data_IF_537430635295
#
_entry.id   IF_537430635295
#
_cell.length_a   1.000
_cell.length_b   1.000
_cell.length_c   1.000
_cell.angle_alpha   90.00
_cell.angle_beta   90.00
_cell.angle_gamma   90.00
#
_symmetry.space_group_name_H-M   'P 1'
#
loop_
_entity.id
_entity.type
_entity.pdbx_description
1 polymer ?
#
# COMPACT_ATOMS: atom_id res chain seq x y z
N UNK A 1 19.59 -6.99 -23.29
CA UNK A 1 19.82 -6.41 -21.95
C UNK A 1 19.40 -4.89 -22.06
N UNK A 2 18.37 -4.23 -21.65
CA UNK A 2 17.59 -3.11 -21.30
C UNK A 2 18.21 -2.51 -19.66
N UNK A 3 18.36 -1.04 -19.79
CA UNK A 3 18.78 -0.33 -18.53
C UNK A 3 17.72 0.61 -18.35
N UNK A 4 16.42 0.32 -17.09
CA UNK A 4 15.58 1.81 -16.85
C UNK A 4 16.06 2.60 -15.78
N UNK A 5 16.31 3.64 -15.65
CA UNK A 5 16.14 4.75 -14.66
C UNK A 5 14.70 5.18 -14.84
N UNK A 6 14.15 5.34 -13.73
CA UNK A 6 12.98 5.83 -13.90
C UNK A 6 12.33 6.46 -12.36
N UNK A 7 11.78 7.37 -12.33
CA UNK A 7 10.65 8.14 -11.37
C UNK A 7 9.19 7.64 -11.26
N UNK A 8 8.63 7.68 -9.95
CA UNK A 8 7.30 7.64 -9.79
C UNK A 8 6.96 8.44 -8.69
N UNK A 9 6.37 9.37 -8.81
CA UNK A 9 5.38 10.54 -7.35
C UNK A 9 4.83 11.02 -7.38
N UNK A 10 3.72 11.17 -6.49
CA UNK A 10 2.79 12.08 -6.34
C UNK A 10 2.15 11.60 -5.23
N UNK A 11 1.05 12.51 -4.88
CA UNK A 11 0.31 12.58 -3.82
C UNK A 11 -1.26 12.31 -3.86
N UNK A 12 -1.34 11.13 -3.06
CA UNK A 12 -2.74 10.43 -3.98
C UNK A 12 -3.67 10.26 -2.18
N UNK A 13 -4.67 11.33 -2.25
CA UNK A 13 -5.21 11.84 -1.49
C UNK A 13 -6.87 11.28 -1.75
N UNK A 14 -7.42 10.35 -1.22
CA UNK A 14 -8.75 10.22 -0.94
C UNK A 14 -9.26 10.34 0.24
N UNK A 15 -10.12 11.36 0.36
CA UNK A 15 -11.04 11.98 1.10
C UNK A 15 -12.57 11.20 0.99
N UNK A 16 -13.04 11.30 1.93
CA UNK A 16 -14.46 11.33 2.40
C UNK A 16 -15.44 10.46 1.56
N UNK A 17 -15.74 9.80 1.07
CA UNK A 17 -16.57 8.73 -0.44
C UNK A 17 -16.28 7.52 0.12
N UNK A 18 -15.37 7.01 0.41
CA UNK A 18 -15.40 5.04 0.66
C UNK A 18 -16.11 5.15 2.28
N UNK A 19 -17.07 4.97 2.25
CA UNK A 19 -17.62 4.14 3.14
C UNK A 19 -17.80 2.81 3.08
N UNK A 20 -17.28 2.37 3.79
CA UNK A 20 -17.21 0.27 3.88
C UNK A 20 -17.86 0.37 5.20
N UNK A 21 -19.01 -0.34 5.21
CA UNK A 21 -19.59 -0.53 6.65
C UNK A 21 -19.98 0.00 7.54
N UNK A 22 -20.36 1.63 7.45
CA UNK A 22 -20.50 2.74 7.87
C UNK A 22 -19.33 3.28 8.37
N UNK A 23 -18.14 3.14 8.28
CA UNK A 23 -17.04 3.32 8.52
C UNK A 23 -16.11 4.49 7.36
N UNK A 24 -16.12 5.50 7.69
CA UNK A 24 -15.42 7.09 6.79
C UNK A 24 -13.70 6.58 6.65
N UNK A 25 -13.38 6.30 5.58
CA UNK A 25 -12.17 6.15 5.49
C UNK A 25 -11.09 7.28 4.56
N UNK A 26 -10.36 8.11 5.44
CA UNK A 26 -9.32 8.63 4.59
C UNK A 26 -7.71 8.20 4.50
N UNK A 27 -7.20 7.92 3.18
CA UNK A 27 -6.04 7.67 3.42
C UNK A 27 -5.21 8.75 2.23
N UNK A 28 -4.42 8.82 3.00
CA UNK A 28 -3.24 10.28 2.08
C UNK A 28 -1.79 8.66 2.11
N UNK A 29 -1.37 9.15 0.70
CA UNK A 29 -0.71 8.31 0.36
C UNK A 29 0.55 9.71 -0.39
N UNK A 30 1.68 9.75 0.52
CA UNK A 30 2.87 10.13 -0.19
C UNK A 30 3.84 9.20 -1.08
N UNK A 31 4.39 9.24 -2.37
CA UNK A 31 4.60 8.30 -3.16
C UNK A 31 5.76 9.06 -3.29
N UNK A 32 7.03 8.16 -3.00
CA UNK A 32 8.36 8.89 -3.84
C UNK A 32 9.15 7.39 -4.41
N UNK A 33 9.11 7.48 -5.53
CA UNK A 33 10.12 5.97 -5.83
C UNK A 33 10.66 6.07 -7.10
N UNK A 34 12.11 6.26 -6.95
CA UNK A 34 13.01 6.15 -7.79
C UNK A 34 13.57 5.02 -8.11
N UNK A 35 13.65 3.95 -9.13
CA UNK A 35 14.37 2.76 -9.47
C UNK A 35 15.14 2.83 -10.38
N UNK A 36 15.83 1.40 -10.54
CA UNK A 36 16.74 1.59 -11.69
C UNK A 36 16.81 -0.03 -11.66
N UNK A 37 16.47 -0.62 -12.77
CA UNK A 37 16.01 -1.42 -13.58
C UNK A 37 17.04 -2.25 -14.84
N UNK A 38 17.60 -3.46 -14.40
CA UNK A 38 17.73 -4.15 -15.96
C UNK A 38 16.61 -5.01 -16.60
N UNK A 39 16.39 -4.90 -17.82
CA UNK A 39 15.80 -5.52 -18.10
C UNK A 39 15.93 -6.55 -19.17
N UNK A 40 15.46 -8.02 -19.26
CA UNK A 40 15.78 -8.90 -20.28
C UNK A 40 14.48 -9.55 -20.99
N UNK A 41 15.42 -9.72 -22.26
CA UNK A 41 14.09 -10.15 -23.26
C UNK A 41 14.75 -11.48 -23.75
N UNK A 42 14.30 -12.57 -23.05
CA UNK A 42 14.71 -14.13 -23.48
C UNK A 42 14.39 -14.45 -25.16
N UNK A 43 12.80 -14.10 -25.70
CA UNK A 43 12.83 -14.30 -26.93
C UNK A 43 13.18 -13.17 -28.12
N UNK A 44 13.76 -12.56 -27.53
CA UNK A 44 13.93 -10.99 -28.32
C UNK A 44 12.83 -10.33 -28.96
N UNK A 45 11.69 -10.43 -28.26
CA UNK A 45 10.44 -10.08 -28.35
C UNK A 45 9.75 -8.75 -27.98
N UNK A 46 8.66 -8.42 -27.76
CA UNK A 46 7.84 -7.72 -27.09
C UNK A 46 7.57 -7.98 -25.58
N UNK A 47 7.98 -9.17 -25.37
CA UNK A 47 7.92 -9.63 -23.70
C UNK A 47 9.49 -9.73 -22.91
N UNK A 48 9.16 -8.70 -21.63
CA UNK A 48 10.81 -8.95 -20.83
C UNK A 48 10.36 -9.19 -19.39
N UNK A 49 11.53 -9.64 -18.98
CA UNK A 49 11.73 -9.81 -16.96
C UNK A 49 12.68 -8.53 -16.52
N UNK A 50 12.16 -7.54 -15.40
CA UNK A 50 12.86 -6.56 -15.23
C UNK A 50 13.31 -7.51 -13.73
N UNK A 51 14.34 -6.94 -13.36
CA UNK A 51 14.91 -6.92 -12.23
C UNK A 51 15.76 -5.74 -12.06
N UNK A 52 15.62 -5.50 -10.21
CA UNK A 52 16.09 -4.06 -9.95
C UNK A 52 16.42 -3.87 -8.24
N UNK A 53 16.59 -2.35 -8.37
CA UNK A 53 16.42 -1.69 -6.78
C UNK A 53 15.62 -0.34 -6.90
N UNK A 54 15.17 -0.07 -6.32
CA UNK A 54 14.19 1.27 -5.64
C UNK A 54 14.53 2.15 -4.56
N UNK A 55 14.74 3.32 -4.59
CA UNK A 55 14.42 4.27 -3.57
C UNK A 55 12.96 4.07 -3.11
N UNK A 56 12.55 3.75 -2.36
CA UNK A 56 10.99 3.80 -1.78
C UNK A 56 11.34 5.25 -0.34
N UNK A 57 10.84 6.07 -0.70
CA UNK A 57 10.56 7.24 0.45
C UNK A 57 8.90 7.13 0.65
N UNK A 58 8.13 6.30 1.05
CA UNK A 58 6.87 6.26 0.72
C UNK A 58 5.91 6.04 2.58
N UNK A 59 5.36 7.12 3.10
CA UNK A 59 4.43 7.37 4.02
C UNK A 59 2.85 7.02 3.96
N UNK A 60 2.31 6.19 4.92
CA UNK A 60 1.03 5.95 4.39
C UNK A 60 0.50 6.38 5.70
N UNK A 61 -0.43 6.98 5.34
CA UNK A 61 -1.28 7.32 7.06
C UNK A 61 -2.60 7.20 6.98
N UNK A 62 -3.54 6.62 7.63
CA UNK A 62 -5.12 5.95 7.45
C UNK A 62 -5.64 6.69 8.74
N UNK A 63 -6.69 7.15 8.58
CA UNK A 63 -7.47 7.46 9.67
C UNK A 63 -8.96 6.87 9.39
N UNK A 64 -9.06 6.24 10.53
CA UNK A 64 -10.77 5.74 10.43
C UNK A 64 -11.36 5.89 11.47
N UNK A 65 -12.77 6.94 10.91
CA UNK A 65 -13.46 7.43 11.57
C UNK A 65 -14.85 6.20 11.74
N UNK A 66 -15.48 6.17 12.84
CA UNK A 66 -16.76 5.03 13.36
C UNK A 66 -17.58 6.19 14.18
N UNK A 67 -18.48 6.53 13.46
CA UNK A 67 -19.81 7.38 14.48
C UNK A 67 -20.49 6.51 15.31
N UNK A 68 -20.59 7.44 16.46
CA UNK A 68 -21.78 7.10 17.66
C UNK A 68 -22.44 6.37 17.57
N UNK A 69 -22.64 4.97 17.71
CA UNK A 69 -23.61 4.00 17.47
C UNK A 69 -23.76 3.13 16.29
N UNK A 70 -21.97 3.39 15.74
CA UNK A 70 -21.75 2.37 14.60
C UNK A 70 -21.13 1.12 15.08
N UNK A 71 -21.64 0.09 14.54
CA UNK A 71 -20.41 -1.44 14.51
C UNK A 71 -19.61 -1.56 13.92
N UNK A 72 -18.45 -1.99 14.33
CA UNK A 72 -17.03 -1.62 13.40
C UNK A 72 -16.34 -3.01 13.37
N UNK A 73 -15.27 -3.50 13.30
CA UNK A 73 -14.60 -4.18 13.55
C UNK A 73 -13.41 -4.29 13.18
N UNK A 74 -13.02 -5.06 14.59
CA UNK A 74 -11.13 -4.66 14.42
C UNK A 74 -10.77 -6.62 15.14
N UNK A 75 -9.67 -6.42 14.58
CA UNK A 75 -8.92 -8.11 14.93
C UNK A 75 -9.97 -9.22 14.97
N UNK A 76 -11.08 -9.23 14.02
CA UNK A 76 -12.13 -10.07 14.43
C UNK A 76 -12.73 -10.22 15.00
N UNK A 77 -12.71 -9.04 16.09
CA UNK A 77 -13.67 -9.16 16.93
C UNK A 77 -14.39 -7.45 16.85
N UNK A 78 -16.14 -7.53 16.87
CA UNK A 78 -17.06 -6.52 16.61
C UNK A 78 -17.32 -5.73 17.92
N UNK A 79 -17.04 -4.36 17.76
CA UNK A 79 -17.46 -3.12 18.73
C UNK A 79 -18.73 -2.34 18.48
N UNK A 80 -19.11 -1.90 18.69
CA UNK A 80 -20.39 -0.88 18.86
C UNK A 80 -19.34 0.67 19.66
N UNK A 81 -18.96 1.37 19.16
CA UNK A 81 -19.05 3.02 19.29
C UNK A 81 -19.75 3.19 20.10
N UNK A 82 -19.38 3.96 21.04
CA UNK A 82 -19.90 4.50 22.31
C UNK A 82 -20.63 6.32 21.95
N UNK A 83 -21.85 6.46 22.19
CA UNK A 83 -21.94 7.73 22.37
C UNK A 83 -22.01 8.75 23.14
N UNK A 84 -21.83 9.69 23.18
CA UNK A 84 -21.37 10.97 21.93
C UNK A 84 -20.38 10.88 21.08
N UNK A 85 -19.05 10.47 21.35
CA UNK A 85 -18.12 10.71 21.12
C UNK A 85 -17.46 9.07 19.69
N UNK A 86 -18.22 8.39 19.76
CA UNK A 86 -17.60 7.98 18.66
C UNK A 86 -16.30 7.00 18.92
N UNK A 87 -15.98 6.64 18.17
CA UNK A 87 -14.13 5.82 17.98
C UNK A 87 -13.69 6.16 16.56
N UNK A 88 -12.01 6.25 16.69
CA UNK A 88 -11.39 6.79 15.87
C UNK A 88 -10.19 5.66 16.03
N UNK A 89 -9.54 5.49 14.95
CA UNK A 89 -8.09 4.51 14.39
C UNK A 89 -7.00 5.52 13.66
N UNK A 90 -6.39 6.34 13.89
CA UNK A 90 -5.06 6.96 13.57
C UNK A 90 -4.10 5.66 13.24
N UNK A 91 -3.95 5.35 12.28
CA UNK A 91 -2.59 4.69 11.90
C UNK A 91 -1.43 5.31 10.90
N UNK A 92 -0.23 4.89 10.98
CA UNK A 92 1.15 5.29 10.43
C UNK A 92 1.47 3.93 9.92
N UNK A 93 2.32 3.82 8.63
CA UNK A 93 2.91 2.73 8.44
C UNK A 93 3.89 3.18 6.89
N UNK A 94 5.25 3.28 7.74
CA UNK A 94 6.30 3.33 7.15
C UNK A 94 7.38 2.02 6.81
N UNK A 95 8.37 2.05 6.34
CA UNK A 95 9.29 0.99 5.80
C UNK A 95 10.50 1.64 6.46
N UNK A 96 11.71 0.63 7.14
CA UNK A 96 12.78 1.20 7.95
C UNK A 96 14.19 1.20 6.97
N UNK A 97 13.35 0.01 5.40
CA UNK A 97 14.19 0.35 4.53
C UNK A 97 13.80 1.02 3.29
N UNK A 98 14.73 2.11 2.88
CA UNK A 98 14.23 2.87 1.38
C UNK A 98 14.31 2.44 0.67
N UNK A 99 15.39 1.14 0.66
CA UNK A 99 15.96 0.29 -0.45
C UNK A 99 15.37 -0.99 -0.36
N UNK A 100 14.92 -1.17 -1.96
CA UNK A 100 13.71 -2.28 -2.37
C UNK A 100 14.13 -2.83 -3.26
N UNK A 101 14.65 -4.06 -3.61
CA UNK A 101 14.55 -4.86 -4.56
C UNK A 101 13.35 -5.08 -5.22
N UNK A 102 13.49 -5.11 -6.69
CA UNK A 102 12.65 -5.84 -7.72
C UNK A 102 12.09 -6.44 -8.12
N UNK A 103 11.21 -7.01 -8.59
CA UNK A 103 11.12 -8.34 -9.91
C UNK A 103 9.77 -7.76 -10.20
N UNK A 104 9.85 -7.84 -11.72
CA UNK A 104 8.50 -7.87 -12.66
C UNK A 104 8.91 -8.58 -14.27
N UNK A 105 7.62 -8.32 -14.67
CA UNK A 105 7.29 -9.14 -16.24
C UNK A 105 6.33 -8.19 -16.68
N UNK A 106 7.18 -7.75 -18.00
CA UNK A 106 6.33 -7.35 -18.81
C UNK A 106 6.70 -7.40 -20.24
N UNK A 107 5.63 -6.34 -21.21
CA UNK A 107 5.21 -6.40 -22.41
C UNK A 107 5.95 -4.97 -23.81
N UNK A 108 6.32 -4.86 -24.57
CA UNK A 108 6.70 -3.37 -24.66
C UNK A 108 6.51 -3.62 -26.32
N UNK A 109 5.38 -3.88 -26.78
CA UNK A 109 5.61 -3.86 -28.33
C UNK A 109 5.51 -2.46 -29.08
N UNK A 110 6.20 -2.79 -30.25
CA UNK A 110 6.63 -1.29 -31.04
C UNK A 110 5.06 -1.09 -31.90
N UNK A 111 4.44 -0.26 -31.94
CA UNK A 111 3.21 0.23 -32.63
C UNK A 111 3.58 0.60 -34.11
N UNK A 112 5.06 1.66 -33.76
CA UNK A 112 5.40 2.50 -34.97
C UNK A 112 7.27 1.92 -34.86
N UNK A 113 7.99 2.29 -35.79
CA UNK A 113 9.41 2.38 -35.79
C UNK A 113 10.13 3.26 -34.52
N UNK A 114 9.34 4.37 -34.16
CA UNK A 114 9.48 5.17 -33.35
C UNK A 114 8.61 4.83 -31.65
N UNK A 115 7.25 4.88 -32.10
CA UNK A 115 6.34 4.83 -30.81
C UNK A 115 6.50 3.30 -30.30
N UNK A 116 5.91 2.91 -28.82
CA UNK A 116 5.54 2.02 -28.41
C UNK A 116 5.01 1.92 -27.39
N UNK A 117 3.98 0.79 -26.73
CA UNK A 117 3.18 0.76 -25.44
C UNK A 117 4.33 -0.21 -24.80
N UNK A 118 4.26 -0.25 -23.43
CA UNK A 118 3.91 -1.09 -22.29
C UNK A 118 3.60 -1.11 -21.35
N UNK A 119 3.43 -2.39 -20.91
CA UNK A 119 2.64 -2.45 -19.42
C UNK A 119 3.86 -3.69 -18.93
N UNK A 120 3.91 -3.56 -17.20
CA UNK A 120 5.14 -4.26 -16.41
C UNK A 120 3.82 -4.51 -15.28
N UNK A 121 3.87 -5.49 -14.56
CA UNK A 121 3.59 -5.74 -13.52
C UNK A 121 4.56 -6.78 -12.27
N UNK A 122 4.86 -6.21 -10.97
CA UNK A 122 6.21 -6.60 -10.16
C UNK A 122 5.60 -6.81 -8.78
N UNK A 123 6.77 -6.43 -7.89
CA UNK A 123 6.32 -6.70 -6.82
C UNK A 123 8.12 -5.66 -6.43
N UNK A 124 7.91 -4.89 -5.50
CA UNK A 124 9.04 -4.36 -4.17
C UNK A 124 9.44 -5.59 -3.55
N UNK A 125 10.25 -5.59 -2.52
CA UNK A 125 10.70 -6.08 -0.93
C UNK A 125 10.85 -5.32 -0.36
N UNK A 126 9.69 -4.94 0.66
CA UNK A 126 10.60 -3.73 1.61
C UNK A 126 10.64 -4.49 2.69
N UNK A 127 10.70 -5.57 3.24
CA UNK A 127 11.00 -6.08 4.25
C UNK A 127 9.34 -5.64 5.43
N UNK A 128 9.66 -6.11 6.71
CA UNK A 128 8.48 -5.67 7.46
C UNK A 128 8.00 -4.02 7.77
N UNK A 129 6.71 -3.78 7.78
CA UNK A 129 6.71 -2.20 7.80
C UNK A 129 6.23 -2.16 9.36
N UNK A 130 6.78 -0.45 10.07
CA UNK A 130 6.57 -0.14 11.18
C UNK A 130 5.38 -0.06 11.56
N UNK A 131 4.25 -0.16 12.08
CA UNK A 131 2.92 -0.05 11.92
C UNK A 131 2.67 0.75 13.20
N UNK A 132 1.97 2.13 13.52
CA UNK A 132 1.67 2.16 14.85
C UNK A 132 0.18 2.62 14.94
N UNK A 133 -0.83 2.16 15.61
CA UNK A 133 -2.12 2.51 15.50
C UNK A 133 -2.83 2.92 16.88
N UNK A 134 -3.40 4.20 16.80
CA UNK A 134 -3.89 5.09 17.99
C UNK A 134 -5.37 4.96 17.95
N UNK A 135 -5.77 4.36 18.85
CA UNK A 135 -7.50 4.21 18.94
C UNK A 135 -7.66 5.45 20.19
N UNK A 136 -8.44 6.27 19.75
CA UNK A 136 -9.17 7.16 20.60
C UNK A 136 -11.21 7.02 20.74
N UNK A 137 -11.38 7.63 21.48
CA UNK A 137 -12.67 7.99 21.62
C UNK A 137 -13.14 6.50 22.65
N UNK A 138 -14.33 5.59 22.24
CA UNK A 138 -14.56 4.32 23.06
C UNK A 138 -15.61 3.68 22.40
N UNK A 139 -15.10 2.33 22.77
CA UNK A 139 -16.16 1.05 21.83
C UNK A 139 -16.15 0.05 23.19
N UNK A 140 -17.47 -0.52 22.73
CA UNK A 140 -17.88 -1.93 23.61
C UNK A 140 -18.11 -3.24 22.92
N UNK A 141 -17.65 -3.78 23.06
CA UNK A 141 -18.36 -5.21 22.20
C UNK A 141 -18.79 -6.40 23.56
N UNK A 142 -19.39 -7.23 23.13
CA UNK A 142 -20.07 -8.39 23.65
C UNK A 142 -19.04 -9.62 24.17
N UNK A 143 -18.05 -9.18 23.57
CA UNK A 143 -17.05 -10.49 23.82
C UNK A 143 -16.37 -10.56 25.13
N UNK A 144 -16.60 -11.36 26.34
CA UNK A 144 -15.93 -10.86 27.56
C UNK A 144 -14.06 -10.75 27.37
N UNK A 145 -13.49 -10.29 28.08
CA UNK A 145 -12.10 -10.08 28.23
C UNK A 145 -11.50 -9.39 26.89
N UNK A 146 -12.58 -8.92 26.24
CA UNK A 146 -11.61 -8.12 25.17
C UNK A 146 -12.41 -6.57 25.22
N UNK A 147 -11.13 -5.54 24.71
CA UNK A 147 -11.34 -4.42 24.89
C UNK A 147 -11.12 -3.74 23.68
N UNK A 148 -11.36 -2.47 23.03
CA UNK A 148 -10.97 -1.65 21.98
C UNK A 148 -9.80 -1.17 22.26
N UNK A 149 -8.83 -1.15 22.89
CA UNK A 149 -7.43 -0.66 22.72
C UNK A 149 -6.97 -1.64 22.89
N UNK A 150 -6.22 -2.76 23.49
CA UNK A 150 -6.00 -3.91 23.36
C UNK A 150 -6.23 -4.43 21.90
N UNK A 151 -7.22 -4.81 21.53
CA UNK A 151 -7.60 -5.01 20.16
C UNK A 151 -6.71 -4.28 18.62
N UNK A 152 -6.86 -3.36 19.39
CA UNK A 152 -6.44 -2.24 18.17
C UNK A 152 -4.70 -2.36 18.06
N UNK A 153 -4.27 -3.26 19.32
CA UNK A 153 -2.69 -3.28 19.52
C UNK A 153 -2.67 -4.66 19.00
N UNK A 154 -3.60 -5.29 19.16
CA UNK A 154 -2.83 -6.66 18.36
C UNK A 154 -3.14 -6.61 17.28
N UNK A 155 -4.21 -5.78 16.30
CA UNK A 155 -4.20 -5.56 14.90
C UNK A 155 -2.85 -5.23 14.69
N UNK A 156 -2.70 -4.00 14.95
CA UNK A 156 -0.73 -3.51 15.00
C UNK A 156 -0.09 -4.25 14.89
N UNK A 157 0.48 -5.33 15.70
CA UNK A 157 1.55 -6.74 16.00
C UNK A 157 1.06 -7.27 14.73
N UNK A 158 -0.28 -7.88 14.68
CA UNK A 158 -0.69 -8.88 13.35
C UNK A 158 0.09 -8.36 12.39
N UNK A 159 -0.67 -7.19 11.69
CA UNK A 159 0.36 -6.27 10.28
C UNK A 159 2.04 -6.18 10.23
N UNK A 160 2.38 -6.17 11.74
CA UNK A 160 3.50 -5.77 11.66
C UNK A 160 4.61 -6.97 11.62
N UNK A 161 3.67 -8.35 11.74
CA UNK A 161 4.33 -9.85 11.57
C UNK A 161 3.89 -10.19 10.38
N UNK A 162 3.14 -9.93 9.34
CA UNK A 162 2.70 -10.18 8.32
C UNK A 162 3.22 -10.03 7.23
N UNK A 163 3.59 -11.61 6.58
CA UNK A 163 4.55 -11.57 5.40
C UNK A 163 4.12 -10.80 4.22
N UNK A 164 2.83 -10.93 4.12
CA UNK A 164 1.94 -10.01 2.94
C UNK A 164 2.54 -8.66 3.02
N UNK A 165 2.75 -7.96 3.85
CA UNK A 165 3.20 -6.65 3.65
C UNK A 165 4.62 -6.11 3.79
N UNK A 166 5.18 -7.20 3.31
CA UNK A 166 6.71 -7.19 2.96
C UNK A 166 6.70 -7.18 1.31
N UNK A 167 5.94 -7.25 0.59
CA UNK A 167 5.57 -6.67 -0.83
C UNK A 167 5.01 -6.13 -1.32
N UNK A 168 5.36 -5.01 -1.87
CA UNK A 168 4.73 -4.05 -2.48
C UNK A 168 4.12 -4.23 -3.81
N UNK A 169 3.17 -4.84 -4.46
CA UNK A 169 2.60 -5.15 -5.57
C UNK A 169 2.84 -3.81 -6.47
N UNK A 170 2.62 -3.92 -8.03
CA UNK A 170 3.44 -2.70 -8.90
C UNK A 170 2.32 -2.73 -10.01
N UNK A 171 1.73 -2.07 -10.73
CA UNK A 171 1.52 -2.23 -12.27
C UNK A 171 2.00 -0.67 -12.84
N UNK A 172 2.79 -1.09 -13.79
CA UNK A 172 2.73 0.28 -14.86
C UNK A 172 2.37 0.35 -16.43
N UNK A 173 1.97 1.29 -16.72
CA UNK A 173 1.34 1.58 -17.60
C UNK A 173 2.09 2.66 -18.34
N UNK A 174 2.68 2.71 -19.79
CA UNK A 174 3.10 3.83 -20.68
C UNK A 174 3.54 3.95 -22.04
N UNK A 175 4.04 4.41 -22.64
CA UNK A 175 4.29 4.89 -23.65
C UNK A 175 5.87 5.20 -24.07
N UNK A 176 6.06 4.48 -24.87
CA UNK A 176 7.77 4.15 -25.64
C UNK A 176 8.02 5.09 -26.24
N UNK A 177 9.58 6.11 -26.48
CA UNK A 177 9.77 6.71 -27.92
C UNK A 177 11.10 6.49 -27.83
N UNK A 178 11.17 5.84 -29.15
CA UNK A 178 12.55 5.24 -29.78
C UNK A 178 13.28 6.38 -30.97
N UNK A 179 14.39 6.62 -30.37
CA UNK A 179 15.47 7.82 -30.82
C UNK A 179 16.12 7.50 -32.38
#
# INVERSE_FOLDING_TARGET
VGVTLGYNGGDISWSDDLSINGSKYDLDMDNNLTYLNAEIRPWANWFYMAAGVAYIDNDYEIDRRIGAGESFSVNGTNFLANSPEGARINGDLSYKNNLAPYVGIGFSPAITNRWGVFGEIGAYYNGNPTVNLTPTGSATTTIPGRDFVTEVGREEENIRNDNEYEWLPVAKLGVSFRF
#
